data_IF_237596409097
#
_entry.id   IF_237596409097
#
_cell.length_a   1.000
_cell.length_b   1.000
_cell.length_c   1.000
_cell.angle_alpha   90.00
_cell.angle_beta   90.00
_cell.angle_gamma   90.00
#
_symmetry.space_group_name_H-M   'P 1'
#
loop_
_entity.id
_entity.type
_entity.pdbx_description
1 polymer ?
#
# COMPACT_ATOMS: atom_id res chain seq x y z
N UNK A 1 -35.76 48.48 49.88
CA UNK A 1 -36.64 47.45 49.40
C UNK A 1 -36.17 47.35 48.17
N UNK A 2 -35.86 46.44 47.50
CA UNK A 2 -35.96 45.93 45.96
C UNK A 2 -34.81 46.24 45.04
N UNK A 3 -33.98 44.85 44.48
CA UNK A 3 -32.70 44.98 43.75
C UNK A 3 -33.36 44.74 42.11
N UNK A 4 -32.00 45.43 40.98
CA UNK A 4 -32.05 44.84 40.17
C UNK A 4 -32.96 43.71 39.72
N UNK A 5 -33.26 43.36 39.07
CA UNK A 5 -33.48 42.05 37.89
C UNK A 5 -33.02 42.21 36.70
N UNK A 6 -31.90 41.64 36.81
CA UNK A 6 -31.05 40.77 35.98
C UNK A 6 -31.57 40.04 35.04
N UNK A 7 -32.45 40.11 33.97
CA UNK A 7 -33.11 38.59 32.89
C UNK A 7 -32.04 37.94 32.65
N UNK A 8 -32.02 36.82 33.57
CA UNK A 8 -31.14 35.76 33.08
C UNK A 8 -31.50 35.19 31.75
N UNK A 9 -30.62 34.84 30.92
CA UNK A 9 -31.21 34.21 28.89
C UNK A 9 -30.62 32.70 29.64
N UNK A 10 -31.29 32.12 29.08
CA UNK A 10 -31.13 30.78 29.55
C UNK A 10 -30.82 30.62 27.92
N UNK A 11 -29.41 30.16 28.08
CA UNK A 11 -28.20 29.36 26.67
C UNK A 11 -29.23 28.36 26.75
N UNK A 12 -29.63 27.62 26.00
CA UNK A 12 -29.66 26.06 25.91
C UNK A 12 -28.31 25.68 24.97
N UNK A 13 -27.77 25.01 25.90
CA UNK A 13 -26.57 24.55 25.54
C UNK A 13 -26.46 23.23 24.68
N UNK A 14 -27.03 23.06 23.54
CA UNK A 14 -27.13 21.74 22.87
C UNK A 14 -25.38 21.42 22.86
N UNK A 15 -24.99 20.87 24.17
CA UNK A 15 -23.68 19.84 24.09
C UNK A 15 -24.25 18.59 23.76
N UNK A 16 -24.31 18.59 22.33
CA UNK A 16 -24.53 16.94 22.06
C UNK A 16 -23.03 16.67 21.61
N UNK A 17 -22.27 15.92 22.19
CA UNK A 17 -21.01 15.35 22.74
C UNK A 17 -21.17 14.00 21.95
N UNK A 18 -21.34 14.04 20.25
CA UNK A 18 -21.16 13.22 19.76
C UNK A 18 -19.90 13.01 19.07
N UNK A 19 -19.19 11.99 20.02
CA UNK A 19 -17.55 12.00 19.59
C UNK A 19 -17.55 10.35 19.43
N UNK A 20 -17.69 10.86 17.50
CA UNK A 20 -18.12 9.81 16.48
C UNK A 20 -16.15 9.30 16.86
N UNK A 21 -16.26 7.73 17.25
CA UNK A 21 -14.66 7.47 16.75
C UNK A 21 -14.51 7.23 15.42
N UNK A 22 -13.53 8.10 14.83
CA UNK A 22 -13.53 8.07 13.62
C UNK A 22 -12.16 7.04 14.08
N UNK A 23 -12.51 6.18 12.88
CA UNK A 23 -11.37 5.07 12.90
C UNK A 23 -10.44 4.86 11.66
N UNK A 24 -9.25 4.83 12.42
CA UNK A 24 -7.67 5.07 11.07
C UNK A 24 -7.59 3.58 10.89
N UNK A 25 -6.58 3.92 9.70
CA UNK A 25 -6.02 2.80 8.99
C UNK A 25 -4.71 2.25 10.28
N UNK A 26 -4.43 1.20 10.07
CA UNK A 26 -3.20 0.19 11.16
C UNK A 26 -2.68 -1.01 10.06
N UNK A 27 -1.43 -0.03 10.66
CA UNK A 27 -0.28 -1.55 10.16
C UNK A 27 -0.57 -2.57 10.74
N UNK A 28 -0.78 -3.90 10.31
CA UNK A 28 -1.05 -5.24 10.54
C UNK A 28 0.80 -6.09 10.27
N UNK A 29 1.06 -5.70 9.46
CA UNK A 29 2.16 -6.71 9.42
C UNK A 29 3.19 -6.50 8.66
N UNK A 30 4.37 -6.79 8.30
CA UNK A 30 5.53 -6.27 6.80
C UNK A 30 6.49 -7.40 6.66
N UNK A 31 6.90 -7.75 5.17
CA UNK A 31 6.86 -8.95 4.88
C UNK A 31 7.74 -8.53 3.84
N UNK A 32 9.11 -9.30 3.78
CA UNK A 32 10.26 -9.21 2.86
C UNK A 32 10.23 -10.32 1.62
N UNK A 33 10.09 -10.15 0.58
CA UNK A 33 9.60 -10.90 -0.23
C UNK A 33 10.77 -10.90 -1.61
N UNK A 34 11.74 -12.27 -2.15
CA UNK A 34 12.47 -12.08 -3.05
C UNK A 34 11.54 -12.63 -3.93
N UNK A 35 11.79 -11.02 -4.90
CA UNK A 35 11.22 -11.37 -6.26
C UNK A 35 12.26 -11.09 -7.69
N UNK A 36 12.79 -11.87 -8.44
CA UNK A 36 13.55 -11.92 -9.43
C UNK A 36 13.50 -10.32 -10.71
N UNK A 37 14.19 -9.58 -10.42
CA UNK A 37 13.75 -8.49 -11.25
C UNK A 37 13.07 -7.59 -10.51
N UNK A 38 12.71 -7.34 -9.58
CA UNK A 38 12.32 -6.11 -9.02
C UNK A 38 12.78 -4.62 -8.51
N UNK A 39 13.75 -4.75 -8.88
CA UNK A 39 14.79 -4.01 -9.26
C UNK A 39 14.24 -2.24 -10.59
N UNK A 40 14.33 -3.60 -11.07
CA UNK A 40 13.70 -3.35 -12.87
C UNK A 40 12.12 -2.04 -12.95
N UNK A 41 11.48 -2.61 -12.01
CA UNK A 41 10.19 -2.20 -11.44
C UNK A 41 10.22 -0.85 -10.71
N UNK A 42 11.02 -0.72 -9.65
CA UNK A 42 11.42 0.49 -8.91
C UNK A 42 12.10 1.50 -10.07
N UNK A 43 13.45 1.40 -10.99
CA UNK A 43 14.12 2.10 -11.37
C UNK A 43 13.21 2.69 -12.84
N UNK A 44 11.93 2.91 -12.93
CA UNK A 44 11.48 3.84 -14.18
C UNK A 44 11.76 4.77 -13.98
N UNK A 45 12.78 5.26 -15.20
CA UNK A 45 12.70 6.14 -15.76
C UNK A 45 13.38 7.79 -15.04
N UNK A 46 13.78 7.09 -13.36
CA UNK A 46 14.20 8.23 -12.39
C UNK A 46 15.38 7.90 -11.67
N UNK A 47 15.57 6.23 -11.95
CA UNK A 47 16.21 5.65 -11.01
C UNK A 47 17.82 5.13 -10.97
N UNK A 48 18.58 6.19 -11.22
CA UNK A 48 19.92 5.75 -12.10
C UNK A 48 20.76 6.62 -11.06
N UNK A 49 19.91 7.82 -9.90
CA UNK A 49 20.82 7.79 -9.15
C UNK A 49 21.38 7.57 -7.64
N UNK A 50 19.86 6.34 -7.42
CA UNK A 50 20.12 5.70 -6.02
C UNK A 50 20.50 4.30 -5.78
N UNK A 51 20.54 4.40 -7.20
CA UNK A 51 21.33 3.04 -7.85
C UNK A 51 22.96 2.79 -7.48
N UNK A 52 23.50 4.33 -7.99
CA UNK A 52 25.22 4.95 -7.60
C UNK A 52 25.43 5.25 -6.31
N UNK A 53 24.62 5.15 -5.23
CA UNK A 53 24.85 5.64 -3.84
C UNK A 53 25.27 3.82 -3.28
N UNK A 54 24.72 2.84 -3.62
CA UNK A 54 24.92 1.53 -3.27
C UNK A 54 26.52 0.65 -4.20
N UNK A 55 26.86 0.96 -5.61
CA UNK A 55 28.18 0.77 -5.76
C UNK A 55 29.04 0.94 -4.87
N UNK A 56 29.58 1.60 -3.61
CA UNK A 56 30.53 1.49 -2.97
C UNK A 56 30.77 1.17 -2.14
N UNK A 57 30.18 -0.15 -1.89
CA UNK A 57 30.58 -0.93 -0.70
C UNK A 57 30.58 -2.69 -1.68
N UNK A 58 31.61 -3.13 -1.98
CA UNK A 58 31.78 -4.43 -2.10
C UNK A 58 32.04 -4.65 -3.83
N UNK A 59 33.01 -4.95 -4.45
CA UNK A 59 32.71 -5.39 -5.90
C UNK A 59 32.29 -6.24 -6.36
N UNK A 60 31.80 -6.56 -7.77
CA UNK A 60 31.47 -7.80 -8.35
C UNK A 60 29.51 -7.71 -8.11
N UNK A 61 29.31 -7.76 -9.13
CA UNK A 61 28.02 -8.21 -9.95
C UNK A 61 26.91 -7.01 -9.48
N UNK A 62 26.38 -6.73 -10.54
CA UNK A 62 25.11 -6.34 -10.56
C UNK A 62 23.49 -6.82 -10.07
N UNK A 63 23.94 -6.74 -9.02
CA UNK A 63 22.74 -7.80 -7.59
C UNK A 63 21.62 -6.31 -7.43
N UNK A 64 20.76 -6.14 -8.59
CA UNK A 64 19.92 -5.83 -8.20
C UNK A 64 18.93 -6.21 -7.48
N UNK A 65 18.60 -5.55 -5.99
CA UNK A 65 18.27 -5.90 -5.03
C UNK A 65 17.05 -6.70 -5.00
N UNK A 66 16.69 -8.07 -5.09
CA UNK A 66 15.73 -8.62 -5.66
C UNK A 66 14.69 -8.73 -4.25
N UNK A 67 15.05 -8.04 -3.30
CA UNK A 67 13.90 -7.47 -2.29
C UNK A 67 12.86 -7.22 -2.51
N UNK A 68 11.60 -7.25 -2.40
CA UNK A 68 10.08 -5.95 -2.12
C UNK A 68 9.94 -6.32 -0.69
N UNK A 69 9.82 -4.88 -0.12
CA UNK A 69 9.49 -4.77 1.45
C UNK A 69 7.96 -4.72 1.10
N UNK A 70 6.95 -5.07 1.65
CA UNK A 70 5.49 -5.28 1.63
C UNK A 70 5.13 -4.75 3.09
N UNK A 71 4.11 -3.86 3.10
CA UNK A 71 3.44 -3.51 4.51
C UNK A 71 1.99 -3.82 4.22
N UNK A 72 1.42 -4.16 5.01
CA UNK A 72 0.01 -4.48 5.49
C UNK A 72 -0.83 -3.83 6.03
N UNK A 73 -1.90 -2.92 5.97
CA UNK A 73 -2.73 -1.77 6.39
C UNK A 73 -4.08 -2.79 6.42
N UNK A 74 -4.70 -2.38 7.65
CA UNK A 74 -6.34 -2.32 7.90
C UNK A 74 -6.63 -1.26 7.44
N UNK A 75 -7.73 -1.57 6.83
CA UNK A 75 -8.53 -0.50 5.92
C UNK A 75 -9.74 -0.02 7.68
N UNK A 76 -10.20 1.07 7.60
CA UNK A 76 -11.44 1.10 8.22
C UNK A 76 -12.88 0.71 8.26
N UNK A 77 -12.74 1.05 6.36
CA UNK A 77 -13.69 1.01 6.07
C UNK A 77 -13.88 0.11 4.59
N UNK A 78 -12.99 -0.89 5.15
CA UNK A 78 -12.73 -2.20 3.82
C UNK A 78 -12.40 -1.95 2.58
N UNK A 79 -11.89 -0.55 2.06
CA UNK A 79 -11.51 -0.16 0.55
C UNK A 79 -9.60 -0.74 0.51
N UNK A 80 -9.62 -1.23 -0.98
CA UNK A 80 -8.87 -2.28 -1.10
C UNK A 80 -8.28 -1.51 -2.06
N UNK A 81 -6.89 -1.22 -2.18
CA UNK A 81 -5.56 -0.51 -3.04
C UNK A 81 -4.65 -0.97 -2.34
N UNK A 82 -3.56 -0.09 -3.00
CA UNK A 82 -2.39 -0.17 -2.92
C UNK A 82 -1.56 1.15 -2.85
N UNK A 83 -0.28 1.35 -2.67
CA UNK A 83 0.81 2.45 -2.94
C UNK A 83 1.84 1.45 -3.10
N UNK A 84 2.81 1.99 -3.79
CA UNK A 84 4.35 2.09 -4.37
C UNK A 84 5.43 2.99 -4.03
N UNK A 85 6.17 2.73 -3.65
CA UNK A 85 7.23 3.83 -3.67
C UNK A 85 8.62 3.58 -2.85
N UNK A 86 9.60 4.09 -3.45
CA UNK A 86 11.22 4.01 -2.56
C UNK A 86 11.17 2.60 -2.03
N UNK A 87 11.18 1.20 -3.52
CA UNK A 87 11.47 -0.38 -3.36
C UNK A 87 10.32 -1.03 -2.07
N UNK A 88 9.07 -0.03 -2.03
CA UNK A 88 8.77 -0.85 -0.78
C UNK A 88 6.51 -0.52 -1.68
N UNK A 89 5.74 -1.63 -1.13
CA UNK A 89 4.65 -1.58 -2.07
C UNK A 89 4.26 -1.69 -0.58
N UNK A 90 3.07 -0.79 -0.17
CA UNK A 90 1.71 -0.89 1.23
C UNK A 90 0.60 -1.58 0.44
N UNK A 91 -0.02 -2.22 0.90
CA UNK A 91 -1.40 -2.94 0.31
C UNK A 91 -2.27 -2.71 1.76
N UNK A 92 -3.48 -2.14 1.18
CA UNK A 92 -5.13 -1.77 2.29
C UNK A 92 -6.24 -2.60 1.84
N UNK A 93 -6.65 -3.54 3.01
CA UNK A 93 -7.67 -3.94 3.08
C UNK A 93 -7.10 -5.54 2.54
N UNK A 94 -6.24 -6.08 3.10
CA UNK A 94 -6.14 -7.63 2.41
C UNK A 94 -6.25 -8.58 4.29
N UNK A 95 -6.91 -9.76 4.28
CA UNK A 95 -7.16 -10.17 5.28
C UNK A 95 -6.38 -11.78 5.32
N UNK A 96 -5.96 -12.27 4.38
CA UNK A 96 -5.05 -13.26 4.34
C UNK A 96 -3.93 -12.81 3.68
N UNK A 97 -2.71 -12.24 4.65
CA UNK A 97 -1.33 -12.09 3.81
C UNK A 97 -0.72 -12.76 3.63
N UNK A 98 -0.79 -14.64 3.95
CA UNK A 98 0.01 -15.79 3.94
C UNK A 98 -0.49 -16.16 2.53
N UNK A 99 -1.08 -16.06 1.57
CA UNK A 99 -1.48 -16.23 0.30
C UNK A 99 -1.20 -15.42 -0.81
N UNK A 100 -0.14 -14.47 -0.16
CA UNK A 100 0.13 -13.03 -1.18
C UNK A 100 1.67 -13.52 -1.91
N UNK A 101 1.64 -13.35 -2.84
CA UNK A 101 2.79 -13.45 -3.86
C UNK A 101 3.10 -12.90 -4.64
N UNK A 102 4.28 -12.46 -5.19
CA UNK A 102 4.86 -11.69 -6.44
C UNK A 102 5.55 -12.14 -7.51
N UNK A 103 4.88 -11.99 -8.82
CA UNK A 103 6.09 -12.23 -9.86
C UNK A 103 6.42 -10.90 -10.96
N UNK A 104 7.50 -11.01 -11.44
CA UNK A 104 7.45 -9.89 -12.22
C UNK A 104 7.25 -10.74 -13.85
N UNK A 105 6.61 -9.74 -14.81
CA UNK A 105 6.56 -10.75 -16.17
C UNK A 105 6.23 -9.32 -17.07
N UNK A 106 7.09 -8.93 -17.90
CA UNK A 106 7.39 -8.14 -18.88
C UNK A 106 7.38 -6.52 -18.09
N UNK A 107 8.57 -6.78 -17.17
CA UNK A 107 8.87 -5.84 -16.23
C UNK A 107 7.52 -5.07 -15.66
N UNK A 108 6.88 -5.95 -15.64
CA UNK A 108 5.40 -5.24 -14.70
C UNK A 108 5.93 -6.09 -13.26
N UNK A 109 4.73 -5.17 -12.59
CA UNK A 109 4.76 -6.10 -10.92
C UNK A 109 3.40 -6.66 -10.91
N UNK A 110 3.45 -8.12 -10.59
CA UNK A 110 1.96 -8.67 -10.33
C UNK A 110 2.12 -9.62 -8.92
N UNK A 111 0.92 -9.26 -8.55
CA UNK A 111 0.23 -9.71 -6.88
C UNK A 111 -0.60 -11.19 -7.39
N UNK A 112 -0.15 -12.16 -6.93
CA UNK A 112 -1.77 -13.34 -6.75
C UNK A 112 -1.79 -12.90 -5.37
N UNK A 113 -3.14 -13.08 -5.51
CA UNK A 113 -4.18 -13.38 -3.58
C UNK A 113 -4.97 -13.51 -4.10
N UNK A 114 -4.78 -14.74 -3.64
CA UNK A 114 -6.26 -16.65 -3.61
C UNK A 114 -5.87 -16.59 -5.03
N UNK A 115 -7.10 -16.96 -5.59
CA UNK A 115 -7.58 -17.06 -7.16
C UNK A 115 -7.31 -16.20 -8.24
N UNK A 116 -6.76 -14.74 -7.78
CA UNK A 116 -6.81 -13.98 -8.43
C UNK A 116 -5.38 -13.34 -9.14
N UNK A 117 -5.09 -12.24 -10.14
CA UNK A 117 -3.91 -11.50 -9.94
C UNK A 117 -3.92 -9.91 -10.54
N UNK A 118 -3.25 -9.40 -10.05
CA UNK A 118 -3.43 -8.08 -10.03
C UNK A 118 -1.98 -7.11 -10.15
N UNK A 119 -2.31 -6.12 -10.97
CA UNK A 119 -1.54 -5.53 -11.76
C UNK A 119 -1.14 -4.49 -10.59
N UNK A 120 0.46 -4.47 -10.21
CA UNK A 120 1.08 -3.33 -9.12
C UNK A 120 1.65 -2.88 -10.34
N UNK A 121 1.02 -0.90 -10.04
CA UNK A 121 2.00 0.40 -10.58
C UNK A 121 2.91 0.88 -9.78
N UNK A 122 4.09 0.99 -10.45
CA UNK A 122 4.50 2.14 -9.26
C UNK A 122 4.03 3.50 -9.44
N UNK A 123 3.44 3.89 -8.02
CA UNK A 123 2.58 5.11 -7.83
C UNK A 123 2.60 4.95 -6.53
N UNK A 124 3.08 6.75 -5.94
CA UNK A 124 3.21 6.89 -4.12
C UNK A 124 1.65 6.79 -3.98
N UNK A 125 0.88 7.42 -5.09
CA UNK A 125 -0.70 7.40 -4.82
C UNK A 125 -1.32 6.23 -5.02
N UNK A 126 -2.60 6.63 -4.29
CA UNK A 126 -3.96 5.71 -3.92
C UNK A 126 -4.04 4.80 -5.13
N UNK A 127 -4.01 3.73 -5.21
CA UNK A 127 -4.73 3.05 -6.52
C UNK A 127 -5.38 1.92 -5.86
N UNK A 128 -6.77 1.64 -6.31
CA UNK A 128 -7.88 0.43 -6.28
C UNK A 128 -6.97 -0.68 -6.83
N UNK A 129 -6.88 -1.98 -5.97
CA UNK A 129 -6.93 -3.15 -5.91
C UNK A 129 -8.08 -3.75 -7.50
N UNK A 130 -7.37 -3.70 -8.62
CA UNK A 130 -8.45 -4.40 -9.58
C UNK A 130 -8.39 -5.70 -10.41
N UNK A 131 -8.96 -7.02 -10.24
CA UNK A 131 -8.28 -7.88 -10.62
C UNK A 131 -8.35 -8.01 -12.17
N UNK A 132 -7.05 -8.63 -12.53
CA UNK A 132 -6.97 -8.87 -14.30
C UNK A 132 -8.16 -9.99 -14.37
N UNK A 133 -8.77 -9.41 -15.65
CA UNK A 133 -9.53 -10.21 -16.51
C UNK A 133 -9.34 -11.16 -17.80
N UNK A 134 -7.98 -10.63 -18.23
CA UNK A 134 -6.95 -11.00 -19.19
C UNK A 134 -6.71 -12.39 -19.52
N UNK A 135 -7.35 -13.74 -19.92
CA UNK A 135 -7.52 -14.44 -19.89
C UNK A 135 -5.90 -15.24 -20.18
N UNK A 136 -5.30 -14.67 -21.42
CA UNK A 136 -4.27 -15.16 -21.55
C UNK A 136 -3.12 -14.22 -20.67
N UNK A 137 -3.00 -13.16 -20.13
CA UNK A 137 -1.82 -13.04 -19.12
C UNK A 137 -2.31 -13.82 -17.89
N UNK A 138 -3.64 -13.97 -17.34
CA UNK A 138 -3.46 -15.11 -16.20
C UNK A 138 -3.09 -16.75 -16.95
N UNK A 139 -3.08 -16.92 -17.49
CA UNK A 139 -2.24 -18.40 -18.10
C UNK A 139 -0.65 -18.21 -17.94
N UNK A 140 -0.18 -16.82 -18.27
CA UNK A 140 1.31 -16.66 -18.36
C UNK A 140 2.12 -16.67 -17.24
N UNK A 141 0.85 -16.24 -16.24
CA UNK A 141 1.10 -15.90 -14.44
C UNK A 141 1.12 -16.69 -14.07
N UNK A 142 0.35 -17.75 -14.18
CA UNK A 142 -0.03 -18.98 -13.80
C UNK A 142 0.98 -19.86 -14.30
N UNK A 143 1.10 -20.32 -15.38
CA UNK A 143 2.32 -21.08 -15.96
C UNK A 143 3.91 -20.98 -14.73
N UNK A 144 4.07 -22.02 -14.45
CA UNK A 144 5.46 -21.82 -13.99
C UNK A 144 6.86 -22.73 -14.86
#
# INVERSE_FOLDING_TARGET
SIVKSQKNIDINTYSTTNNVPVKKDKLIYVKSYTVNGIGKFFTGTAGKLDSLLTDNKTGTNNNLVNSLRVEFWKSPINYKGYKSGANKLVIFGLDNIEVVSFKILNKNLYMKYMAEYYQIENSTDFKSLNPINNQQLISQLGNK
#
